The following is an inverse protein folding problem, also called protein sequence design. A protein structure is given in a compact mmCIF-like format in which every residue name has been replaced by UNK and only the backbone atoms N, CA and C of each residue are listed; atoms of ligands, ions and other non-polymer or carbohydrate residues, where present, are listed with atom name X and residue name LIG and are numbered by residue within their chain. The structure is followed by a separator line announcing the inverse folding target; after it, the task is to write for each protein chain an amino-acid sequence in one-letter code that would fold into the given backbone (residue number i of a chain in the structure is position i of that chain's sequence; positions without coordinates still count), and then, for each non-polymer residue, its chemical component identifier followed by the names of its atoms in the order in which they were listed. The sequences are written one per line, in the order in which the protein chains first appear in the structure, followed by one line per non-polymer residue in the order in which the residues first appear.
data_IF_687553611745
#
_entry.id   IF_687553611745
#
_cell.length_a   1.000
_cell.length_b   1.000
_cell.length_c   1.000
_cell.angle_alpha   90.00
_cell.angle_beta   90.00
_cell.angle_gamma   90.00
#
_symmetry.space_group_name_H-M   'P 1'
#
loop_
_entity.id
_entity.type
_entity.pdbx_description
1 polymer ?
2 non-polymer ?
3 non-polymer ?
4 non-polymer ?
5 non-polymer ?
6 non-polymer ?
7 water ?
#
# COMPACT_ATOMS: atom_id res chain seq x y z
N UNK A 37 1.50 -16.63 -16.42
CA UNK A 37 1.21 -17.95 -15.84
C UNK A 37 1.70 -17.88 -14.40
N UNK A 38 0.74 -17.82 -13.49
CA UNK A 38 1.05 -17.55 -12.08
C UNK A 38 1.57 -18.84 -11.45
N UNK A 39 2.66 -18.77 -10.68
CA UNK A 39 3.16 -19.96 -10.00
C UNK A 39 2.03 -20.65 -9.24
N UNK A 40 1.95 -21.98 -9.36
CA UNK A 40 0.88 -22.73 -8.67
C UNK A 40 0.72 -22.42 -7.19
N UNK A 41 1.82 -22.22 -6.45
CA UNK A 41 1.68 -21.92 -5.03
C UNK A 41 1.10 -20.53 -4.76
N UNK A 42 1.09 -19.65 -5.76
CA UNK A 42 0.59 -18.29 -5.57
C UNK A 42 -0.72 -18.05 -6.29
N UNK A 43 -1.19 -19.03 -7.07
CA UNK A 43 -2.35 -18.80 -7.91
C UNK A 43 -3.64 -18.81 -7.08
N UNK A 44 -4.55 -17.87 -7.41
CA UNK A 44 -5.86 -17.77 -6.74
C UNK A 44 -6.95 -17.81 -7.82
N UNK A 45 -7.49 -19.00 -8.10
CA UNK A 45 -8.47 -19.11 -9.16
C UNK A 45 -9.68 -18.21 -8.98
N UNK A 46 -10.08 -17.91 -7.73
CA UNK A 46 -11.23 -17.03 -7.51
C UNK A 46 -10.93 -15.60 -7.99
N UNK A 47 -9.71 -15.11 -7.75
CA UNK A 47 -9.35 -13.78 -8.29
C UNK A 47 -9.41 -13.81 -9.81
N UNK A 48 -8.83 -14.85 -10.42
CA UNK A 48 -8.73 -14.88 -11.88
C UNK A 48 -10.11 -14.97 -12.52
N UNK A 49 -11.03 -15.69 -11.89
CA UNK A 49 -12.36 -15.92 -12.44
C UNK A 49 -13.34 -14.83 -12.09
N UNK A 50 -13.29 -14.29 -10.87
CA UNK A 50 -14.40 -13.53 -10.34
C UNK A 50 -14.02 -12.10 -10.02
N UNK A 51 -12.77 -11.71 -10.22
CA UNK A 51 -12.31 -10.33 -9.96
C UNK A 51 -11.62 -9.79 -11.21
N UNK A 52 -12.37 -9.56 -12.27
CA UNK A 52 -11.72 -9.11 -13.51
C UNK A 52 -11.00 -7.78 -13.32
N UNK A 53 -9.80 -7.68 -13.89
CA UNK A 53 -8.97 -6.46 -13.76
C UNK A 53 -9.65 -5.26 -14.43
N UNK A 54 -9.42 -4.06 -13.85
CA UNK A 54 -9.81 -2.80 -14.46
C UNK A 54 -8.58 -1.92 -14.56
N UNK A 55 -8.57 -1.02 -15.54
CA UNK A 55 -7.45 -0.10 -15.67
C UNK A 55 -7.97 1.31 -15.96
N UNK A 56 -7.48 2.28 -15.19
CA UNK A 56 -7.90 3.67 -15.37
C UNK A 56 -7.38 4.22 -16.71
N UNK A 57 -8.20 5.03 -17.41
CA UNK A 57 -7.81 5.51 -18.73
C UNK A 57 -6.63 6.47 -18.74
N UNK A 58 -6.31 7.03 -17.58
CA UNK A 58 -5.17 7.92 -17.48
C UNK A 58 -3.84 7.16 -17.34
N UNK A 59 -3.87 5.82 -17.22
CA UNK A 59 -2.64 5.08 -16.94
C UNK A 59 -1.46 5.38 -17.85
N UNK A 60 -1.58 5.40 -19.18
CA UNK A 60 -0.40 5.72 -20.00
C UNK A 60 0.26 7.05 -19.61
N UNK A 61 -0.51 8.11 -19.38
CA UNK A 61 0.13 9.36 -19.00
C UNK A 61 0.67 9.27 -17.59
N UNK A 62 -0.06 8.56 -16.72
CA UNK A 62 0.39 8.38 -15.34
C UNK A 62 1.77 7.71 -15.26
N UNK A 63 1.98 6.65 -16.06
CA UNK A 63 3.25 5.92 -16.05
C UNK A 63 4.42 6.87 -16.31
N UNK A 64 4.30 7.68 -17.35
CA UNK A 64 5.40 8.57 -17.68
C UNK A 64 5.51 9.71 -16.68
N UNK A 65 4.38 10.24 -16.20
CA UNK A 65 4.46 11.40 -15.31
C UNK A 65 5.09 11.03 -13.96
N UNK A 66 4.78 9.86 -13.42
CA UNK A 66 5.42 9.42 -12.15
C UNK A 66 6.91 9.11 -12.36
N UNK A 67 7.27 8.53 -13.50
CA UNK A 67 8.71 8.29 -13.82
C UNK A 67 9.47 9.63 -13.85
N UNK A 68 8.89 10.62 -14.51
CA UNK A 68 9.50 11.97 -14.58
C UNK A 68 9.60 12.53 -13.15
N UNK A 69 8.57 12.28 -12.34
CA UNK A 69 8.62 12.80 -10.97
C UNK A 69 9.73 12.14 -10.15
N UNK A 70 9.87 10.82 -10.25
CA UNK A 70 10.96 10.15 -9.55
C UNK A 70 12.30 10.71 -9.97
N UNK A 71 12.46 10.99 -11.28
CA UNK A 71 13.69 11.58 -11.77
C UNK A 71 13.90 13.01 -11.26
N UNK A 72 12.87 13.85 -11.39
CA UNK A 72 13.00 15.27 -11.04
C UNK A 72 13.15 15.50 -9.54
N UNK A 73 12.48 14.68 -8.71
CA UNK A 73 12.69 14.71 -7.26
C UNK A 73 13.92 13.95 -6.80
N UNK A 74 14.68 13.38 -7.73
CA UNK A 74 15.89 12.66 -7.41
C UNK A 74 15.63 11.54 -6.40
N UNK A 75 14.49 10.85 -6.56
CA UNK A 75 14.17 9.76 -5.63
C UNK A 75 14.86 8.46 -6.03
N UNK A 76 15.26 8.33 -7.28
CA UNK A 76 16.12 7.26 -7.72
C UNK A 76 17.10 7.84 -8.73
N UNK A 77 18.30 7.27 -8.84
CA UNK A 77 19.26 7.70 -9.87
C UNK A 77 18.70 7.53 -11.27
N UNK A 78 19.14 8.40 -12.18
CA UNK A 78 18.58 8.45 -13.53
C UNK A 78 18.74 7.11 -14.26
N UNK A 79 19.91 6.47 -14.15
CA UNK A 79 20.10 5.18 -14.81
C UNK A 79 19.18 4.11 -14.24
N UNK A 80 18.95 4.11 -12.93
CA UNK A 80 17.99 3.16 -12.32
C UNK A 80 16.57 3.49 -12.72
N UNK A 81 16.23 4.79 -12.82
CA UNK A 81 14.90 5.12 -13.31
C UNK A 81 14.70 4.57 -14.72
N UNK A 82 15.66 4.84 -15.60
CA UNK A 82 15.56 4.40 -16.98
C UNK A 82 15.44 2.88 -17.09
N UNK A 83 16.27 2.14 -16.34
CA UNK A 83 16.27 0.69 -16.44
C UNK A 83 15.09 0.00 -15.75
N UNK A 84 14.64 0.53 -14.60
CA UNK A 84 13.75 -0.22 -13.71
C UNK A 84 12.38 0.40 -13.43
N UNK A 85 12.20 1.73 -13.56
CA UNK A 85 10.97 2.33 -13.03
C UNK A 85 9.70 1.74 -13.65
N UNK A 86 9.60 1.76 -14.98
CA UNK A 86 8.39 1.20 -15.61
C UNK A 86 8.17 -0.26 -15.21
N UNK A 87 9.24 -1.06 -15.18
CA UNK A 87 9.15 -2.47 -14.82
C UNK A 87 8.70 -2.69 -13.39
N UNK A 88 8.83 -1.68 -12.50
CA UNK A 88 8.34 -1.84 -11.12
C UNK A 88 6.81 -1.80 -11.01
N UNK A 89 6.11 -1.25 -12.01
CA UNK A 89 4.66 -1.29 -12.09
C UNK A 89 3.95 -0.56 -10.96
N UNK A 90 4.61 0.43 -10.32
CA UNK A 90 3.93 1.14 -9.22
C UNK A 90 2.69 1.92 -9.72
N UNK A 91 2.80 2.58 -10.89
CA UNK A 91 1.62 3.28 -11.37
C UNK A 91 0.52 2.31 -11.76
N UNK A 92 0.90 1.18 -12.35
CA UNK A 92 -0.09 0.16 -12.74
C UNK A 92 -0.89 -0.30 -11.52
N UNK A 93 -0.22 -0.45 -10.40
CA UNK A 93 -0.88 -0.89 -9.15
C UNK A 93 -2.00 0.08 -8.74
N UNK A 94 -1.71 1.38 -8.79
CA UNK A 94 -2.73 2.37 -8.38
C UNK A 94 -3.82 2.56 -9.46
N UNK A 95 -3.43 2.46 -10.72
CA UNK A 95 -4.42 2.65 -11.81
C UNK A 95 -5.36 1.46 -11.93
N UNK A 96 -5.01 0.35 -11.32
CA UNK A 96 -5.94 -0.80 -11.27
C UNK A 96 -6.81 -0.74 -10.04
N UNK A 97 -6.65 0.30 -9.20
CA UNK A 97 -7.29 0.35 -7.88
C UNK A 97 -8.29 1.48 -7.81
N UNK A 98 -7.81 2.74 -7.98
CA UNK A 98 -8.65 3.92 -7.76
C UNK A 98 -9.38 4.32 -9.04
N UNK A 99 -10.20 3.38 -9.53
CA UNK A 99 -10.95 3.68 -10.74
C UNK A 99 -11.91 4.84 -10.48
N UNK A 100 -12.10 5.66 -11.52
CA UNK A 100 -12.95 6.82 -11.41
C UNK A 100 -12.26 8.06 -10.82
N UNK A 101 -11.05 7.93 -10.29
CA UNK A 101 -10.38 9.10 -9.71
C UNK A 101 -10.17 10.17 -10.75
N UNK A 102 -10.32 11.45 -10.40
CA UNK A 102 -9.89 12.50 -11.31
C UNK A 102 -8.41 12.30 -11.65
N UNK A 103 -8.00 12.71 -12.85
CA UNK A 103 -6.60 12.43 -13.23
C UNK A 103 -5.60 13.04 -12.24
N UNK A 104 -5.83 14.27 -11.77
CA UNK A 104 -4.90 14.92 -10.84
C UNK A 104 -4.85 14.22 -9.49
N UNK A 105 -5.97 13.62 -9.09
CA UNK A 105 -5.98 12.86 -7.84
C UNK A 105 -5.18 11.58 -8.02
N UNK A 106 -5.44 10.86 -9.13
CA UNK A 106 -4.66 9.66 -9.39
C UNK A 106 -3.17 9.97 -9.47
N UNK A 107 -2.80 11.10 -10.09
CA UNK A 107 -1.39 11.43 -10.20
C UNK A 107 -0.77 11.60 -8.82
N UNK A 108 -1.47 12.30 -7.92
CA UNK A 108 -0.89 12.51 -6.59
C UNK A 108 -0.79 11.21 -5.83
N UNK A 109 -1.79 10.33 -5.99
CA UNK A 109 -1.77 9.03 -5.32
C UNK A 109 -0.63 8.20 -5.86
N UNK A 110 -0.44 8.21 -7.18
CA UNK A 110 0.61 7.38 -7.78
C UNK A 110 1.98 7.87 -7.33
N UNK A 111 2.16 9.19 -7.29
CA UNK A 111 3.46 9.71 -6.86
C UNK A 111 3.70 9.33 -5.42
N UNK A 112 2.68 9.52 -4.56
CA UNK A 112 2.83 9.10 -3.15
C UNK A 112 3.11 7.61 -3.05
N UNK A 113 2.47 6.77 -3.89
CA UNK A 113 2.67 5.33 -3.73
C UNK A 113 4.07 4.95 -4.17
N UNK A 114 4.56 5.53 -5.28
CA UNK A 114 5.95 5.28 -5.67
C UNK A 114 6.91 5.74 -4.57
N UNK A 115 6.64 6.92 -4.02
CA UNK A 115 7.40 7.39 -2.86
C UNK A 115 7.41 6.36 -1.75
N UNK A 116 6.24 5.74 -1.46
CA UNK A 116 6.16 4.80 -0.34
C UNK A 116 7.02 3.57 -0.57
N UNK A 117 7.14 3.11 -1.83
CA UNK A 117 8.07 2.01 -2.12
C UNK A 117 9.51 2.44 -1.93
N UNK A 118 9.89 3.66 -2.37
CA UNK A 118 11.26 4.13 -2.19
C UNK A 118 11.57 4.30 -0.70
N UNK A 119 10.58 4.73 0.08
CA UNK A 119 10.76 4.83 1.52
C UNK A 119 10.95 3.46 2.16
N UNK A 120 10.14 2.47 1.73
CA UNK A 120 10.37 1.11 2.22
C UNK A 120 11.80 0.65 1.91
N UNK A 121 12.33 1.06 0.75
CA UNK A 121 13.69 0.68 0.37
C UNK A 121 14.73 1.40 1.25
N UNK A 122 14.52 2.71 1.50
CA UNK A 122 15.42 3.46 2.38
C UNK A 122 15.46 2.85 3.77
N UNK A 123 14.29 2.53 4.30
CA UNK A 123 14.19 1.92 5.63
C UNK A 123 14.96 0.61 5.67
N UNK A 124 14.77 -0.23 4.66
CA UNK A 124 15.49 -1.49 4.58
C UNK A 124 16.99 -1.27 4.55
N UNK A 125 17.46 -0.31 3.73
CA UNK A 125 18.91 -0.05 3.63
C UNK A 125 19.47 0.53 4.92
N UNK A 126 18.71 1.41 5.58
CA UNK A 126 19.20 1.91 6.87
C UNK A 126 19.32 0.78 7.89
N UNK A 127 18.39 -0.17 7.88
CA UNK A 127 18.54 -1.33 8.77
C UNK A 127 19.77 -2.15 8.40
N UNK A 128 19.90 -2.50 7.12
CA UNK A 128 21.01 -3.36 6.69
C UNK A 128 22.35 -2.73 7.02
N UNK A 129 22.45 -1.42 6.88
CA UNK A 129 23.70 -0.69 7.11
C UNK A 129 23.83 -0.14 8.53
N UNK A 130 22.89 -0.45 9.41
CA UNK A 130 23.03 -0.02 10.79
C UNK A 130 22.98 1.48 10.98
N UNK A 131 22.22 2.18 10.16
CA UNK A 131 22.17 3.64 10.18
C UNK A 131 21.02 4.09 11.09
N UNK A 132 21.19 3.81 12.39
CA UNK A 132 20.14 4.13 13.34
C UNK A 132 19.89 5.62 13.45
N UNK A 133 20.97 6.41 13.43
CA UNK A 133 20.78 7.86 13.49
C UNK A 133 20.08 8.41 12.26
N UNK A 134 20.49 7.96 11.06
CA UNK A 134 19.85 8.44 9.84
C UNK A 134 18.37 8.09 9.83
N UNK A 135 18.03 6.87 10.27
CA UNK A 135 16.63 6.50 10.31
C UNK A 135 15.87 7.35 11.33
N UNK A 136 16.45 7.54 12.53
CA UNK A 136 15.73 8.31 13.54
C UNK A 136 15.47 9.73 13.03
N UNK A 137 16.46 10.33 12.36
CA UNK A 137 16.26 11.69 11.89
C UNK A 137 15.22 11.73 10.78
N UNK A 138 15.27 10.74 9.84
CA UNK A 138 14.26 10.69 8.78
C UNK A 138 12.86 10.53 9.38
N UNK A 139 12.73 9.63 10.36
CA UNK A 139 11.46 9.41 11.04
C UNK A 139 10.91 10.73 11.59
N UNK A 140 11.76 11.48 12.30
CA UNK A 140 11.29 12.74 12.87
C UNK A 140 10.89 13.73 11.78
N UNK A 141 11.67 13.79 10.69
CA UNK A 141 11.35 14.72 9.59
C UNK A 141 10.03 14.37 8.93
N UNK A 142 9.74 13.08 8.79
CA UNK A 142 8.50 12.69 8.15
C UNK A 142 7.31 13.06 9.03
N UNK A 143 7.42 12.86 10.36
CA UNK A 143 6.34 13.32 11.23
C UNK A 143 6.08 14.82 11.06
N UNK A 144 7.18 15.63 11.04
CA UNK A 144 6.98 17.06 10.91
C UNK A 144 6.43 17.45 9.54
N UNK A 145 6.99 16.87 8.47
CA UNK A 145 6.54 17.20 7.12
C UNK A 145 5.11 16.80 6.90
N UNK A 146 4.70 15.71 7.54
CA UNK A 146 3.34 15.24 7.37
C UNK A 146 2.40 16.32 7.86
N UNK A 147 2.77 17.00 8.96
CA UNK A 147 1.88 18.06 9.45
C UNK A 147 2.03 19.40 8.71
N UNK A 148 3.19 19.69 8.10
CA UNK A 148 3.44 20.98 7.46
C UNK A 148 4.17 20.71 6.14
N UNK A 149 3.50 20.10 5.15
CA UNK A 149 4.29 19.64 3.98
C UNK A 149 4.86 20.78 3.16
N UNK A 150 4.10 21.87 3.01
CA UNK A 150 4.61 23.00 2.23
C UNK A 150 5.94 23.51 2.73
N UNK A 151 6.17 23.43 4.04
CA UNK A 151 7.43 23.91 4.59
C UNK A 151 8.63 23.07 4.14
N UNK A 152 8.40 21.86 3.65
CA UNK A 152 9.45 20.86 3.43
C UNK A 152 9.67 20.57 1.95
N UNK A 153 9.06 21.36 1.06
CA UNK A 153 9.10 21.07 -0.40
C UNK A 153 10.51 21.12 -0.97
N UNK A 154 11.43 21.80 -0.30
CA UNK A 154 12.78 21.92 -0.81
C UNK A 154 13.80 21.46 0.23
N UNK A 155 13.43 20.46 1.03
CA UNK A 155 14.34 19.92 2.05
C UNK A 155 15.55 19.24 1.40
N UNK A 156 16.68 19.29 2.12
CA UNK A 156 17.92 18.71 1.60
C UNK A 156 17.86 17.20 1.40
N UNK A 157 17.05 16.47 2.18
CA UNK A 157 16.85 15.04 1.96
C UNK A 157 15.77 14.90 0.89
N UNK A 158 16.15 14.44 -0.30
CA UNK A 158 15.18 14.42 -1.38
C UNK A 158 14.00 13.51 -1.07
N UNK A 159 14.18 12.54 -0.17
CA UNK A 159 13.08 11.66 0.20
C UNK A 159 12.05 12.41 1.01
N UNK A 160 12.52 13.33 1.89
CA UNK A 160 11.59 14.19 2.60
C UNK A 160 10.92 15.17 1.64
N UNK A 161 11.68 15.78 0.73
CA UNK A 161 11.10 16.76 -0.21
C UNK A 161 10.03 16.08 -1.09
N UNK A 162 10.30 14.85 -1.53
CA UNK A 162 9.36 14.15 -2.40
C UNK A 162 8.10 13.79 -1.65
N UNK A 163 8.26 13.28 -0.40
CA UNK A 163 7.11 13.07 0.48
C UNK A 163 6.27 14.31 0.59
N UNK A 164 6.92 15.44 0.91
CA UNK A 164 6.16 16.66 1.14
C UNK A 164 5.43 17.11 -0.11
N UNK A 165 6.03 16.95 -1.29
CA UNK A 165 5.33 17.38 -2.49
C UNK A 165 4.06 16.53 -2.70
N UNK A 166 4.18 15.22 -2.51
CA UNK A 166 3.00 14.38 -2.75
C UNK A 166 1.94 14.64 -1.69
N UNK A 167 2.34 14.83 -0.42
CA UNK A 167 1.33 15.05 0.61
C UNK A 167 0.68 16.42 0.46
N UNK A 168 1.43 17.46 0.14
CA UNK A 168 0.79 18.78 -0.08
C UNK A 168 -0.30 18.70 -1.16
N UNK A 169 -0.04 17.94 -2.21
CA UNK A 169 -1.03 17.81 -3.31
C UNK A 169 -2.24 16.99 -2.84
N UNK A 170 -2.02 15.95 -2.05
CA UNK A 170 -3.14 15.15 -1.51
C UNK A 170 -3.99 16.01 -0.56
N UNK A 171 -3.37 16.95 0.14
CA UNK A 171 -4.11 17.83 1.06
C UNK A 171 -4.90 18.94 0.35
N UNK A 172 -4.89 19.01 -0.99
CA UNK A 172 -5.60 20.06 -1.70
C UNK A 172 -6.93 19.62 -2.25
N UNK A 173 -7.37 18.40 -1.96
CA UNK A 173 -8.56 17.88 -2.61
C UNK A 173 -9.82 17.92 -1.76
N UNK A 174 -9.69 17.74 -0.45
CA UNK A 174 -10.81 17.59 0.48
C UNK A 174 -10.59 18.49 1.70
N UNK A 175 -11.60 18.63 2.57
CA UNK A 175 -11.44 19.54 3.71
C UNK A 175 -10.32 19.12 4.66
N UNK A 176 -9.93 20.08 5.49
CA UNK A 176 -8.86 19.88 6.45
C UNK A 176 -9.12 18.69 7.38
N UNK A 177 -10.39 18.36 7.65
CA UNK A 177 -10.72 17.21 8.50
C UNK A 177 -10.22 15.89 7.89
N UNK A 178 -10.30 15.78 6.56
CA UNK A 178 -9.73 14.59 5.89
C UNK A 178 -8.22 14.62 5.97
N UNK A 179 -7.61 15.79 5.73
CA UNK A 179 -6.16 15.88 5.85
C UNK A 179 -5.69 15.48 7.25
N UNK A 180 -6.44 15.88 8.29
CA UNK A 180 -6.03 15.57 9.65
C UNK A 180 -6.15 14.07 9.88
N UNK A 181 -7.12 13.42 9.25
CA UNK A 181 -7.27 11.96 9.41
C UNK A 181 -6.16 11.22 8.68
N UNK A 182 -5.81 11.68 7.47
CA UNK A 182 -4.66 11.12 6.75
C UNK A 182 -3.41 11.25 7.60
N UNK A 183 -3.17 12.44 8.18
CA UNK A 183 -1.97 12.62 8.99
C UNK A 183 -1.99 11.72 10.23
N UNK A 184 -3.11 11.65 10.95
CA UNK A 184 -3.21 10.76 12.11
C UNK A 184 -2.83 9.33 11.73
N UNK A 185 -3.38 8.88 10.59
CA UNK A 185 -3.08 7.52 10.15
C UNK A 185 -1.60 7.35 9.80
N UNK A 186 -1.01 8.36 9.11
CA UNK A 186 0.35 8.14 8.66
C UNK A 186 1.35 8.30 9.81
N UNK A 187 1.06 9.14 10.82
CA UNK A 187 1.93 9.17 12.00
C UNK A 187 2.05 7.77 12.58
N UNK A 188 0.91 7.06 12.59
CA UNK A 188 0.91 5.68 13.11
C UNK A 188 1.72 4.78 12.20
N UNK A 189 1.62 4.97 10.87
CA UNK A 189 2.44 4.16 9.95
C UNK A 189 3.93 4.37 10.20
N UNK A 190 4.36 5.64 10.35
CA UNK A 190 5.78 5.91 10.55
C UNK A 190 6.27 5.17 11.79
N UNK A 191 5.48 5.23 12.88
CA UNK A 191 5.90 4.56 14.11
C UNK A 191 5.95 3.03 13.96
N UNK A 192 5.05 2.46 13.12
CA UNK A 192 5.14 1.04 12.84
C UNK A 192 6.45 0.69 12.12
N UNK A 193 6.86 1.53 11.15
CA UNK A 193 8.16 1.33 10.54
C UNK A 193 9.28 1.43 11.60
N UNK A 194 9.16 2.36 12.57
CA UNK A 194 10.20 2.42 13.59
C UNK A 194 10.25 1.14 14.42
N UNK A 195 9.08 0.58 14.72
CA UNK A 195 9.06 -0.69 15.45
C UNK A 195 9.72 -1.79 14.65
N UNK A 196 9.51 -1.80 13.32
CA UNK A 196 10.18 -2.80 12.47
C UNK A 196 11.69 -2.61 12.49
N UNK A 197 12.15 -1.34 12.51
CA UNK A 197 13.58 -1.06 12.59
C UNK A 197 14.16 -1.70 13.84
N UNK A 198 13.46 -1.54 14.98
CA UNK A 198 13.97 -2.11 16.21
C UNK A 198 13.87 -3.62 16.24
N UNK A 199 12.80 -4.20 15.68
CA UNK A 199 12.71 -5.65 15.64
C UNK A 199 13.87 -6.22 14.84
N UNK A 200 14.13 -5.66 13.66
CA UNK A 200 15.18 -6.22 12.80
C UNK A 200 16.57 -6.00 13.38
N UNK A 201 16.83 -4.83 13.99
CA UNK A 201 18.16 -4.66 14.58
C UNK A 201 18.34 -5.52 15.82
N UNK A 202 17.27 -5.81 16.56
CA UNK A 202 17.37 -6.63 17.78
C UNK A 202 17.14 -8.12 17.52
N UNK A 203 16.83 -8.52 16.30
CA UNK A 203 16.62 -9.93 15.99
C UNK A 203 15.26 -10.51 16.35
N UNK A 204 14.24 -9.69 16.54
CA UNK A 204 12.97 -10.16 17.06
C UNK A 204 12.03 -10.36 15.89
N UNK A 205 11.39 -11.54 15.85
CA UNK A 205 10.27 -11.81 14.95
C UNK A 205 8.99 -11.67 15.78
N UNK A 206 8.07 -10.79 15.41
CA UNK A 206 6.83 -10.66 16.18
C UNK A 206 6.03 -11.95 16.21
N UNK A 207 5.30 -12.16 17.31
CA UNK A 207 4.30 -13.23 17.34
C UNK A 207 3.21 -13.01 16.27
N UNK A 208 2.41 -14.05 16.03
CA UNK A 208 1.44 -13.96 14.93
C UNK A 208 0.44 -12.82 15.15
N UNK A 209 -0.22 -12.77 16.32
CA UNK A 209 -1.20 -11.71 16.51
C UNK A 209 -0.53 -10.34 16.51
N UNK A 210 0.59 -10.21 17.26
CA UNK A 210 1.39 -8.99 17.24
C UNK A 210 1.70 -8.56 15.80
N UNK A 211 2.13 -9.51 14.97
CA UNK A 211 2.41 -9.22 13.57
C UNK A 211 1.17 -8.73 12.85
N UNK A 212 0.04 -9.46 13.00
CA UNK A 212 -1.17 -9.07 12.24
C UNK A 212 -1.57 -7.66 12.57
N UNK A 213 -1.44 -7.28 13.84
CA UNK A 213 -1.73 -5.91 14.22
C UNK A 213 -0.72 -4.93 13.61
N UNK A 214 0.57 -5.24 13.70
CA UNK A 214 1.59 -4.35 13.12
C UNK A 214 1.39 -4.20 11.60
N UNK A 215 0.98 -5.27 10.95
CA UNK A 215 0.93 -5.30 9.48
C UNK A 215 -0.18 -4.42 8.94
N UNK A 216 -1.25 -4.23 9.72
CA UNK A 216 -2.25 -3.25 9.31
C UNK A 216 -1.67 -1.83 9.21
N UNK A 217 -0.55 -1.59 9.87
CA UNK A 217 0.12 -0.29 9.88
C UNK A 217 1.24 -0.25 8.86
N UNK A 218 2.09 -1.30 8.78
CA UNK A 218 3.21 -1.23 7.84
C UNK A 218 2.74 -1.31 6.38
N UNK A 219 1.63 -1.98 6.14
CA UNK A 219 1.07 -2.00 4.78
C UNK A 219 0.24 -0.75 4.51
N UNK A 220 0.00 0.07 5.53
CA UNK A 220 -0.75 1.32 5.44
C UNK A 220 -2.21 1.13 5.03
N UNK A 221 -2.86 0.11 5.62
CA UNK A 221 -4.28 -0.15 5.37
C UNK A 221 -5.15 1.10 5.37
N UNK A 222 -4.94 1.96 6.39
CA UNK A 222 -5.91 3.04 6.59
C UNK A 222 -5.60 4.22 5.69
N UNK A 223 -4.36 4.32 5.22
CA UNK A 223 -4.05 5.34 4.19
C UNK A 223 -4.76 5.00 2.89
N UNK A 224 -4.60 3.75 2.42
CA UNK A 224 -5.28 3.38 1.17
C UNK A 224 -6.79 3.52 1.31
N UNK A 225 -7.32 3.20 2.51
CA UNK A 225 -8.76 3.40 2.75
C UNK A 225 -9.15 4.88 2.72
N UNK A 226 -8.32 5.73 3.35
CA UNK A 226 -8.57 7.17 3.29
C UNK A 226 -8.60 7.66 1.85
N UNK A 227 -7.67 7.16 1.00
CA UNK A 227 -7.53 7.68 -0.35
C UNK A 227 -8.66 7.29 -1.27
N UNK A 228 -9.49 6.33 -0.85
CA UNK A 228 -10.71 6.09 -1.61
C UNK A 228 -11.56 7.34 -1.75
N UNK A 229 -11.51 8.23 -0.73
CA UNK A 229 -12.43 9.35 -0.63
C UNK A 229 -12.10 10.47 -1.61
N UNK A 230 -10.85 10.96 -1.72
CA UNK A 230 -10.57 11.93 -2.80
C UNK A 230 -10.79 11.31 -4.17
N UNK A 231 -10.59 10.00 -4.28
CA UNK A 231 -10.79 9.38 -5.58
C UNK A 231 -12.24 9.40 -6.03
N UNK A 232 -13.20 9.38 -5.12
CA UNK A 232 -14.59 9.51 -5.50
C UNK A 232 -15.17 10.88 -5.21
N UNK A 233 -14.34 11.83 -4.75
CA UNK A 233 -14.77 13.22 -4.65
C UNK A 233 -15.56 13.55 -3.42
N UNK A 234 -15.43 12.80 -2.34
CA UNK A 234 -16.30 13.05 -1.20
C UNK A 234 -15.64 12.60 0.09
N UNK A 235 -15.49 13.50 1.05
CA UNK A 235 -15.10 13.06 2.39
C UNK A 235 -16.32 12.42 3.08
N UNK A 236 -16.21 11.13 3.42
CA UNK A 236 -17.41 10.55 4.01
C UNK A 236 -17.52 10.90 5.50
N UNK A 237 -18.75 11.14 5.99
CA UNK A 237 -18.97 11.31 7.43
C UNK A 237 -18.54 10.07 8.21
N UNK A 238 -18.12 10.29 9.47
CA UNK A 238 -17.79 9.15 10.32
C UNK A 238 -18.91 8.12 10.35
N UNK A 239 -20.18 8.57 10.42
CA UNK A 239 -21.28 7.62 10.53
C UNK A 239 -21.36 6.69 9.32
N UNK A 240 -20.91 7.14 8.15
CA UNK A 240 -20.93 6.33 6.95
C UNK A 240 -19.71 5.44 6.88
N UNK A 241 -18.52 6.02 7.05
CA UNK A 241 -17.32 5.22 6.90
C UNK A 241 -17.08 4.25 8.07
N UNK A 242 -17.72 4.48 9.21
CA UNK A 242 -17.66 3.54 10.31
C UNK A 242 -18.83 2.58 10.34
N UNK A 243 -19.73 2.63 9.35
CA UNK A 243 -20.78 1.61 9.30
C UNK A 243 -20.12 0.23 9.27
N UNK A 244 -20.64 -0.75 10.00
CA UNK A 244 -19.90 -2.02 10.09
C UNK A 244 -19.61 -2.69 8.76
N UNK A 245 -20.49 -2.56 7.77
CA UNK A 245 -20.22 -3.20 6.47
C UNK A 245 -19.15 -2.46 5.69
N UNK A 246 -19.14 -1.12 5.74
CA UNK A 246 -18.05 -0.39 5.11
C UNK A 246 -16.73 -0.70 5.78
N UNK A 247 -16.70 -0.70 7.12
CA UNK A 247 -15.46 -0.98 7.86
C UNK A 247 -14.92 -2.36 7.54
N UNK A 248 -15.80 -3.35 7.51
CA UNK A 248 -15.31 -4.72 7.35
C UNK A 248 -14.88 -4.97 5.92
N UNK A 249 -15.61 -4.41 4.95
CA UNK A 249 -15.15 -4.51 3.55
C UNK A 249 -13.79 -3.84 3.36
N UNK A 250 -13.61 -2.66 3.99
CA UNK A 250 -12.36 -1.94 3.85
C UNK A 250 -11.21 -2.73 4.47
N UNK A 251 -11.47 -3.32 5.63
CA UNK A 251 -10.45 -4.10 6.30
C UNK A 251 -10.05 -5.30 5.47
N UNK A 252 -11.03 -6.06 4.96
CA UNK A 252 -10.70 -7.28 4.26
C UNK A 252 -9.94 -7.02 2.95
N UNK A 253 -10.30 -5.95 2.22
CA UNK A 253 -9.54 -5.59 1.03
C UNK A 253 -8.05 -5.37 1.36
N UNK A 254 -7.79 -4.68 2.48
CA UNK A 254 -6.40 -4.44 2.88
C UNK A 254 -5.69 -5.67 3.45
N UNK A 255 -6.41 -6.53 4.20
CA UNK A 255 -5.74 -7.73 4.70
C UNK A 255 -5.33 -8.60 3.54
N UNK A 256 -6.21 -8.71 2.53
CA UNK A 256 -5.81 -9.44 1.33
C UNK A 256 -4.56 -8.84 0.72
N UNK A 257 -4.53 -7.51 0.56
CA UNK A 257 -3.38 -6.92 -0.11
C UNK A 257 -2.10 -7.22 0.66
N UNK A 258 -2.13 -7.05 1.99
CA UNK A 258 -0.91 -7.21 2.80
C UNK A 258 -0.49 -8.67 2.86
N UNK A 259 -1.45 -9.58 3.08
CA UNK A 259 -1.08 -10.99 3.22
C UNK A 259 -0.71 -11.62 1.89
N UNK A 260 -1.30 -11.15 0.78
CA UNK A 260 -0.84 -11.62 -0.52
C UNK A 260 0.52 -11.04 -0.85
N UNK A 261 0.80 -9.78 -0.45
CA UNK A 261 2.19 -9.35 -0.52
C UNK A 261 3.09 -10.29 0.30
N UNK A 262 2.69 -10.65 1.53
CA UNK A 262 3.56 -11.54 2.29
C UNK A 262 3.81 -12.84 1.54
N UNK A 263 2.76 -13.40 0.94
CA UNK A 263 2.90 -14.67 0.24
C UNK A 263 3.88 -14.55 -0.93
N UNK A 264 3.78 -13.47 -1.71
CA UNK A 264 4.57 -13.35 -2.93
C UNK A 264 5.96 -12.77 -2.66
N UNK A 265 6.09 -11.95 -1.60
CA UNK A 265 7.36 -11.32 -1.28
C UNK A 265 8.22 -12.15 -0.33
N UNK A 266 7.69 -13.25 0.21
CA UNK A 266 8.49 -14.10 1.10
C UNK A 266 9.87 -14.46 0.57
N UNK A 267 10.04 -14.91 -0.69
CA UNK A 267 11.41 -15.25 -1.16
C UNK A 267 12.39 -14.06 -1.11
N UNK A 268 11.98 -12.89 -1.61
CA UNK A 268 12.87 -11.72 -1.56
C UNK A 268 13.15 -11.33 -0.13
N UNK A 269 12.16 -11.52 0.74
CA UNK A 269 12.36 -11.10 2.13
C UNK A 269 13.27 -12.06 2.90
N UNK A 270 13.11 -13.38 2.70
CA UNK A 270 14.05 -14.32 3.30
C UNK A 270 15.46 -14.01 2.81
N UNK A 271 15.61 -13.72 1.52
CA UNK A 271 16.93 -13.45 0.96
C UNK A 271 17.56 -12.20 1.54
N UNK A 272 16.72 -11.24 1.90
CA UNK A 272 17.19 -9.97 2.42
C UNK A 272 17.15 -9.85 3.93
N UNK A 273 16.98 -10.97 4.67
CA UNK A 273 17.00 -10.96 6.15
C UNK A 273 15.88 -10.08 6.72
N UNK A 274 14.81 -9.89 5.95
CA UNK A 274 13.59 -9.28 6.45
C UNK A 274 12.90 -10.31 7.33
N UNK A 275 12.37 -9.85 8.47
CA UNK A 275 11.65 -10.74 9.41
C UNK A 275 10.17 -10.48 9.44
N UNK A 276 9.67 -9.43 8.78
CA UNK A 276 8.24 -9.06 8.86
C UNK A 276 7.48 -9.70 7.71
N UNK A 277 6.74 -10.76 8.03
CA UNK A 277 5.98 -11.50 7.04
C UNK A 277 5.19 -12.56 7.82
N UNK A 278 3.89 -12.71 7.54
CA UNK A 278 3.08 -13.67 8.29
C UNK A 278 3.71 -15.06 8.27
N UNK A 279 4.30 -15.43 7.13
CA UNK A 279 4.93 -16.74 7.03
C UNK A 279 6.10 -16.93 7.98
N UNK A 280 6.96 -15.88 8.11
CA UNK A 280 8.08 -15.93 9.07
C UNK A 280 7.57 -16.03 10.51
N UNK A 281 6.50 -15.30 10.85
CA UNK A 281 6.01 -15.43 12.22
C UNK A 281 5.47 -16.82 12.50
N UNK A 282 4.82 -17.43 11.49
CA UNK A 282 4.28 -18.77 11.69
C UNK A 282 5.38 -19.80 11.82
N UNK A 283 6.42 -19.69 10.99
CA UNK A 283 7.57 -20.58 11.13
C UNK A 283 8.20 -20.43 12.52
N UNK A 284 8.33 -19.20 13.01
CA UNK A 284 9.08 -18.97 14.24
C UNK A 284 8.29 -19.36 15.47
N UNK A 285 7.07 -18.85 15.59
CA UNK A 285 6.26 -18.98 16.80
C UNK A 285 5.47 -20.27 16.83
N UNK A 286 4.87 -20.67 15.69
CA UNK A 286 4.03 -21.85 15.60
C UNK A 286 4.77 -23.09 15.08
N UNK A 287 6.06 -22.97 14.77
CA UNK A 287 6.93 -24.08 14.36
C UNK A 287 6.41 -24.82 13.11
N UNK A 288 5.97 -24.07 12.11
CA UNK A 288 5.64 -24.66 10.82
C UNK A 288 6.91 -24.75 9.95
N UNK A 289 6.89 -25.67 8.99
CA UNK A 289 7.90 -25.66 7.93
C UNK A 289 7.58 -24.53 6.96
N UNK A 290 8.53 -24.20 6.08
CA UNK A 290 8.27 -23.21 5.04
C UNK A 290 7.08 -23.60 4.19
N UNK A 291 7.03 -24.87 3.77
CA UNK A 291 5.90 -25.30 2.93
C UNK A 291 4.58 -25.19 3.68
N UNK A 292 4.56 -25.61 4.94
CA UNK A 292 3.37 -25.46 5.78
C UNK A 292 2.98 -24.00 5.97
N UNK A 293 3.97 -23.12 6.19
CA UNK A 293 3.66 -21.70 6.37
C UNK A 293 3.07 -21.09 5.09
N UNK A 294 3.60 -21.46 3.93
CA UNK A 294 3.08 -20.91 2.68
C UNK A 294 1.65 -21.38 2.48
N UNK A 295 1.37 -22.63 2.82
CA UNK A 295 0.00 -23.09 2.69
C UNK A 295 -0.95 -22.38 3.64
N UNK A 296 -0.50 -22.09 4.85
CA UNK A 296 -1.39 -21.42 5.80
C UNK A 296 -1.62 -19.96 5.42
N UNK A 297 -0.58 -19.28 4.94
CA UNK A 297 -0.79 -17.92 4.46
C UNK A 297 -1.76 -17.91 3.27
N UNK A 298 -1.57 -18.83 2.31
CA UNK A 298 -2.48 -18.90 1.17
C UNK A 298 -3.93 -19.15 1.60
N UNK A 299 -4.15 -20.05 2.59
CA UNK A 299 -5.51 -20.28 3.04
C UNK A 299 -6.10 -19.03 3.69
N UNK A 300 -5.28 -18.32 4.47
CA UNK A 300 -5.76 -17.08 5.07
C UNK A 300 -6.15 -16.04 4.00
N UNK A 301 -5.34 -15.94 2.94
CA UNK A 301 -5.63 -15.04 1.82
C UNK A 301 -6.95 -15.44 1.12
N UNK A 302 -7.12 -16.74 0.83
CA UNK A 302 -8.35 -17.23 0.16
C UNK A 302 -9.58 -16.91 0.98
N UNK A 303 -9.48 -17.04 2.30
CA UNK A 303 -10.63 -16.76 3.21
C UNK A 303 -10.97 -15.26 3.18
N UNK A 304 -9.97 -14.38 3.06
CA UNK A 304 -10.24 -12.93 2.94
C UNK A 304 -11.18 -12.71 1.75
N UNK A 305 -10.93 -13.42 0.66
CA UNK A 305 -11.73 -13.21 -0.57
C UNK A 305 -13.17 -13.58 -0.28
N UNK A 306 -13.37 -14.78 0.26
CA UNK A 306 -14.78 -15.16 0.41
C UNK A 306 -15.47 -14.46 1.58
N UNK A 307 -14.72 -13.99 2.60
CA UNK A 307 -15.33 -13.12 3.58
C UNK A 307 -15.68 -11.77 2.97
N UNK A 308 -14.82 -11.29 2.07
CA UNK A 308 -15.12 -10.03 1.39
C UNK A 308 -16.37 -10.17 0.54
N UNK A 309 -16.49 -11.27 -0.20
CA UNK A 309 -17.70 -11.42 -1.01
C UNK A 309 -18.96 -11.35 -0.16
N UNK A 310 -18.94 -11.97 1.04
CA UNK A 310 -20.12 -11.84 1.89
C UNK A 310 -20.39 -10.40 2.32
N UNK A 311 -19.37 -9.72 2.81
CA UNK A 311 -19.65 -8.39 3.35
C UNK A 311 -19.88 -7.37 2.23
N UNK A 312 -19.36 -7.62 1.04
CA UNK A 312 -19.61 -6.70 -0.08
C UNK A 312 -21.10 -6.59 -0.36
N UNK A 313 -21.86 -7.69 -0.24
CA UNK A 313 -23.30 -7.61 -0.40
C UNK A 313 -23.91 -6.63 0.58
N UNK A 314 -23.46 -6.66 1.83
CA UNK A 314 -23.99 -5.73 2.84
C UNK A 314 -23.55 -4.30 2.59
N UNK A 315 -22.32 -4.11 2.14
CA UNK A 315 -21.85 -2.73 1.91
C UNK A 315 -22.56 -2.12 0.71
N UNK A 316 -22.88 -2.93 -0.30
CA UNK A 316 -23.63 -2.38 -1.42
C UNK A 316 -25.09 -2.17 -1.07
N UNK A 317 -25.65 -3.01 -0.19
CA UNK A 317 -26.99 -2.74 0.30
C UNK A 317 -27.01 -1.41 1.05
N UNK A 318 -25.98 -1.15 1.85
CA UNK A 318 -25.88 0.14 2.53
C UNK A 318 -25.80 1.30 1.53
N UNK A 319 -24.99 1.16 0.47
CA UNK A 319 -24.97 2.20 -0.55
C UNK A 319 -26.38 2.46 -1.09
N UNK A 320 -27.13 1.37 -1.38
CA UNK A 320 -28.51 1.51 -1.82
C UNK A 320 -29.35 2.30 -0.80
N UNK A 321 -29.24 1.95 0.48
CA UNK A 321 -30.03 2.61 1.52
C UNK A 321 -29.73 4.11 1.63
N UNK A 322 -28.49 4.51 1.38
CA UNK A 322 -28.16 5.93 1.49
C UNK A 322 -28.92 6.77 0.47
N UNK A 323 -29.29 6.15 -0.66
CA UNK A 323 -29.95 6.87 -1.74
C UNK A 323 -31.41 6.98 -1.34
N UNK A 324 -31.76 8.01 -0.60
CA UNK A 324 -33.06 8.09 0.02
C UNK A 324 -34.00 9.03 -0.70
N UNK A 325 -33.58 9.56 -1.85
CA UNK A 325 -34.31 10.56 -2.58
C UNK A 325 -33.70 11.95 -2.52
N UNK A 326 -32.82 12.21 -1.56
CA UNK A 326 -32.25 13.54 -1.39
C UNK A 326 -30.96 13.68 -2.20
N UNK A 327 -30.58 14.94 -2.45
CA UNK A 327 -29.32 15.22 -3.14
C UNK A 327 -28.13 14.67 -2.33
N UNK A 328 -28.08 15.02 -1.04
CA UNK A 328 -26.99 14.51 -0.19
C UNK A 328 -26.97 12.99 -0.21
N UNK A 329 -28.13 12.36 -0.07
CA UNK A 329 -28.20 10.91 -0.06
C UNK A 329 -27.66 10.29 -1.34
N UNK A 330 -27.99 10.90 -2.49
CA UNK A 330 -27.48 10.39 -3.76
C UNK A 330 -25.97 10.54 -3.84
N UNK A 331 -25.45 11.68 -3.37
CA UNK A 331 -23.99 11.88 -3.31
C UNK A 331 -23.32 10.81 -2.47
N UNK A 332 -23.83 10.58 -1.26
CA UNK A 332 -23.20 9.61 -0.36
C UNK A 332 -23.32 8.19 -0.91
N UNK A 333 -24.49 7.85 -1.42
CA UNK A 333 -24.69 6.54 -2.06
C UNK A 333 -23.67 6.31 -3.16
N UNK A 334 -23.51 7.28 -4.05
CA UNK A 334 -22.59 7.07 -5.18
C UNK A 334 -21.14 6.96 -4.72
N UNK A 335 -20.78 7.74 -3.69
CA UNK A 335 -19.41 7.68 -3.16
C UNK A 335 -19.14 6.32 -2.50
N UNK A 336 -20.05 5.87 -1.65
CA UNK A 336 -19.87 4.54 -1.04
C UNK A 336 -19.82 3.45 -2.11
N UNK A 337 -20.72 3.52 -3.11
CA UNK A 337 -20.69 2.49 -4.15
C UNK A 337 -19.35 2.49 -4.89
N UNK A 338 -18.83 3.69 -5.24
CA UNK A 338 -17.56 3.76 -5.92
C UNK A 338 -16.43 3.23 -5.05
N UNK A 339 -16.43 3.59 -3.77
CA UNK A 339 -15.36 3.15 -2.86
C UNK A 339 -15.38 1.64 -2.68
N UNK A 340 -16.56 1.05 -2.48
CA UNK A 340 -16.67 -0.42 -2.35
C UNK A 340 -16.25 -1.10 -3.65
N UNK A 341 -16.56 -0.46 -4.79
CA UNK A 341 -16.10 -1.00 -6.06
C UNK A 341 -14.59 -0.99 -6.16
N UNK A 342 -13.96 0.06 -5.60
CA UNK A 342 -12.51 0.08 -5.62
C UNK A 342 -11.88 -0.84 -4.55
N UNK A 343 -12.55 -1.05 -3.41
CA UNK A 343 -12.11 -2.08 -2.48
C UNK A 343 -12.03 -3.44 -3.18
N UNK A 344 -12.98 -3.72 -4.08
CA UNK A 344 -12.91 -4.93 -4.90
C UNK A 344 -11.77 -4.87 -5.92
N UNK A 345 -11.61 -3.73 -6.61
CA UNK A 345 -10.52 -3.61 -7.57
C UNK A 345 -9.16 -3.83 -6.94
N UNK A 346 -8.99 -3.50 -5.64
CA UNK A 346 -7.69 -3.69 -5.01
C UNK A 346 -7.26 -5.15 -5.09
N UNK A 347 -8.22 -6.09 -4.98
CA UNK A 347 -7.85 -7.52 -5.00
C UNK A 347 -7.16 -7.86 -6.32
N UNK A 348 -7.77 -7.50 -7.45
CA UNK A 348 -7.16 -7.88 -8.72
C UNK A 348 -5.91 -7.07 -9.02
N UNK A 349 -5.90 -5.79 -8.66
CA UNK A 349 -4.71 -5.00 -8.94
C UNK A 349 -3.51 -5.53 -8.15
N UNK A 350 -3.70 -5.84 -6.87
CA UNK A 350 -2.58 -6.35 -6.06
C UNK A 350 -2.15 -7.72 -6.52
N UNK A 351 -3.12 -8.58 -6.89
CA UNK A 351 -2.78 -9.94 -7.34
C UNK A 351 -1.87 -9.87 -8.54
N UNK A 352 -2.27 -9.14 -9.58
CA UNK A 352 -1.45 -9.12 -10.79
C UNK A 352 -0.15 -8.34 -10.62
N UNK A 353 -0.18 -7.25 -9.83
CA UNK A 353 1.04 -6.50 -9.59
C UNK A 353 2.16 -7.39 -9.08
N UNK A 354 1.81 -8.37 -8.21
CA UNK A 354 2.92 -9.16 -7.65
C UNK A 354 3.50 -10.13 -8.66
N UNK A 355 2.81 -10.41 -9.77
CA UNK A 355 3.40 -11.24 -10.81
C UNK A 355 4.01 -10.43 -11.96
N UNK A 356 3.65 -9.15 -12.07
CA UNK A 356 4.17 -8.27 -13.11
C UNK A 356 5.36 -7.43 -12.64
N UNK A 357 5.42 -7.05 -11.37
CA UNK A 357 6.42 -6.07 -10.92
C UNK A 357 7.82 -6.67 -10.85
N UNK A 358 8.81 -5.92 -11.35
CA UNK A 358 10.19 -6.35 -11.09
C UNK A 358 10.58 -6.32 -9.61
N UNK A 359 9.74 -5.74 -8.77
CA UNK A 359 10.14 -5.58 -7.37
C UNK A 359 10.39 -6.92 -6.69
N UNK A 360 9.68 -7.97 -7.10
CA UNK A 360 9.69 -9.26 -6.43
C UNK A 360 10.50 -10.32 -7.16
N UNK A 361 11.14 -9.97 -8.29
CA UNK A 361 11.80 -10.96 -9.15
C UNK A 361 13.22 -11.27 -8.66
N UNK A 362 13.27 -11.81 -7.44
CA UNK A 362 14.54 -12.10 -6.79
C UNK A 362 15.36 -13.11 -7.59
N UNK A 363 14.73 -14.05 -8.29
CA UNK A 363 15.50 -15.03 -9.06
C UNK A 363 16.33 -14.38 -10.16
N UNK A 364 16.00 -13.15 -10.55
CA UNK A 364 16.71 -12.49 -11.63
C UNK A 364 17.91 -11.66 -11.17
N UNK A 365 18.17 -11.59 -9.87
CA UNK A 365 19.20 -10.69 -9.34
C UNK A 365 20.50 -11.44 -9.10
N UNK A 366 21.60 -10.78 -9.43
CA UNK A 366 22.91 -11.38 -9.17
C UNK A 366 23.13 -11.57 -7.68
N UNK A 367 22.71 -10.59 -6.86
CA UNK A 367 22.80 -10.68 -5.40
C UNK A 367 21.36 -10.64 -4.89
N UNK A 368 20.87 -11.83 -4.47
CA UNK A 368 19.49 -11.96 -4.03
C UNK A 368 19.18 -11.11 -2.80
N UNK A 369 20.20 -10.72 -2.04
CA UNK A 369 19.91 -9.89 -0.85
C UNK A 369 19.88 -8.40 -1.14
N UNK A 370 20.24 -7.97 -2.34
CA UNK A 370 20.29 -6.56 -2.71
C UNK A 370 19.55 -6.33 -4.02
N UNK A 371 18.30 -5.91 -3.97
CA UNK A 371 17.57 -5.67 -5.21
C UNK A 371 18.25 -4.57 -6.02
N UNK A 372 18.27 -4.71 -7.34
CA UNK A 372 19.05 -3.78 -8.17
C UNK A 372 18.50 -2.36 -8.21
N UNK A 373 17.25 -2.17 -7.86
CA UNK A 373 16.56 -0.87 -7.88
C UNK A 373 16.75 -0.08 -6.60
N UNK A 374 17.39 -0.64 -5.56
CA UNK A 374 17.64 0.12 -4.34
C UNK A 374 18.98 0.83 -4.43
N UNK A 375 19.10 1.93 -3.68
CA UNK A 375 20.35 2.65 -3.54
C UNK A 375 21.08 2.03 -2.36
N UNK A 376 22.17 1.33 -2.65
CA UNK A 376 22.93 0.62 -1.65
C UNK A 376 24.21 1.33 -1.25
X LIG B 1 14.36 -5.07 -11.34
X LIG B 1 13.12 -4.55 -10.92
X LIG B 1 14.10 -6.47 -11.90
X LIG B 1 13.69 -7.33 -10.86
X LIG B 1 15.29 -7.10 -12.62
X LIG B 1 14.77 -8.21 -13.30
X LIG C 1 9.56 -4.18 2.20
X LIG D 1 8.14 -2.79 4.61
X LIG E 1 6.47 -7.85 1.64
X LIG F 1 7.44 -5.26 -0.07
X LIG F 1 8.81 -4.84 0.42
X LIG F 1 7.13 -4.72 -1.43
X LIG F 1 7.15 -6.73 0.08
X LIG F 1 6.37 -4.48 0.90
X LIG F 1 6.39 -4.64 2.52
X LIG F 1 6.31 -6.13 2.87
X LIG F 1 5.18 -3.93 2.98
X LIG F 1 7.69 -4.03 3.01
X LIG G 1 3.48 -1.06 0.80
X LIG G 1 3.15 -2.50 1.08
X LIG G 1 4.63 -0.86 -0.13
X LIG G 1 6.02 -1.07 0.54
X LIG G 1 2.33 -0.27 0.24
X LIG G 1 2.34 -0.15 -1.30
X LIG G 1 3.85 -0.47 2.10
X LIG G 1 2.90 0.68 2.50
X LIG G 1 2.36 -3.16 -0.12
X LIG G 1 3.06 -3.61 -1.21
X LIG G 1 2.38 -4.14 -2.29
X LIG G 1 1.01 -4.26 -2.27
X LIG G 1 0.28 -3.89 -1.16
X LIG G 1 0.97 -3.32 -0.09
X LIG H 1 -10.56 5.98 12.02
X LIG H 1 -10.79 5.55 10.60
X LIG H 1 -11.33 5.14 12.93
X LIG H 1 -10.97 7.37 12.14
X LIG H 1 -9.16 5.79 12.36
X LIG I 1 -9.75 1.10 11.70
X LIG I 1 -10.00 -0.16 12.26
X LIG I 1 -8.48 1.62 12.34
X LIG I 1 -8.70 1.59 13.74
X LIG I 1 -8.14 3.00 11.82
X LIG I 1 -7.14 3.64 12.56
#
# INVERSE_FOLDING_TARGET
MGSSHHHHHHSSGLVPRGSHMVHAFPHGTTATPTAIAVPPSLRLPVIEAAFPRQLHPYWPKLQETTRTWLLEKRLMPADKVEEYADGLCYTDLMAGYYLGAPDEVLQAIADYSAWSFVWDDRHDRDIVHGRAGAWRRLRGLLHTALDSPGDHLHHEDTLVAGFADSVRRLYAFLPATWNARFARHFHTVIEAYDREFHNRTRGIVPGVEEYLELRRLTSAHWIWTDLLEPSSGCELPDAVRKHPAYRRAALLSQEFAAWYNDLCSLPKEIAGDEVHNLGISLITHHSLTLEEAIGEVRRRVEECITEFLAVERDALRFADELADGTVRGKELSGAVRANVGNMRNWFSSVYWFHHESGRYMVDSWDDRSTPPYVNNEAAGEK
GOL C1 O1 C2 O2 C3 O3
MG MG
MG MG
MG MG
DPO P1 O1 O2 O3 O4 P2 O5 O6 O7
BTM N C1 C2 C3 C4 C5 C6 C7 C8 C9 C10 C11 C12 C13
SO4 S O1 O2 O3 O4
GOL C1 O1 C2 O2 C3 O3
#
